data_IF_634223263890
#
_entry.id   IF_634223263890
#
_cell.length_a   1.000
_cell.length_b   1.000
_cell.length_c   1.000
_cell.angle_alpha   90.00
_cell.angle_beta   90.00
_cell.angle_gamma   90.00
#
_symmetry.space_group_name_H-M   'P 1'
#
loop_
_entity.id
_entity.type
_entity.pdbx_description
1 polymer ?
#
# COMPACT_ATOMS: atom_id res chain seq x y z
N UNK A 1 3.77 -51.31 61.09
CA UNK A 1 3.88 -51.47 60.12
C UNK A 1 2.48 -50.96 59.23
N UNK A 2 2.40 -49.80 59.10
CA UNK A 2 1.60 -48.92 58.68
C UNK A 2 1.09 -48.89 57.31
N UNK A 3 0.12 -49.75 57.22
CA UNK A 3 -0.60 -50.25 55.55
C UNK A 3 -1.07 -48.87 55.30
N UNK A 4 -0.42 -47.88 54.89
CA UNK A 4 -1.16 -47.02 54.06
C UNK A 4 -2.18 -47.52 52.71
N UNK A 5 -3.56 -46.78 52.95
CA UNK A 5 -4.07 -47.28 52.40
C UNK A 5 -4.59 -47.14 50.46
N UNK A 6 -4.33 -47.77 49.78
CA UNK A 6 -4.23 -47.82 48.05
C UNK A 6 -5.23 -46.95 47.54
N UNK A 7 -6.37 -46.84 47.82
CA UNK A 7 -7.39 -46.23 47.91
C UNK A 7 -7.49 -44.36 48.38
N UNK A 8 -6.66 -44.71 49.20
CA UNK A 8 -6.55 -42.74 49.86
C UNK A 8 -5.61 -41.80 48.40
N UNK A 9 -4.70 -42.61 48.07
CA UNK A 9 -3.31 -41.77 47.55
C UNK A 9 -4.08 -41.95 46.20
N UNK A 10 -5.29 -43.02 45.40
CA UNK A 10 -5.56 -42.98 44.17
C UNK A 10 -6.52 -41.68 44.08
N UNK A 11 -7.42 -41.99 45.20
CA UNK A 11 -8.66 -40.44 45.41
C UNK A 11 -7.84 -39.61 45.26
N UNK A 12 -6.32 -38.90 46.10
CA UNK A 12 -5.97 -37.34 45.88
C UNK A 12 -5.01 -37.60 44.80
N UNK A 13 -4.91 -38.83 44.04
CA UNK A 13 -4.66 -38.47 42.60
C UNK A 13 -5.14 -38.04 41.63
N UNK A 14 -6.51 -38.44 41.92
CA UNK A 14 -8.07 -38.21 40.86
C UNK A 14 -8.21 -36.91 41.08
N UNK A 15 -8.47 -36.23 42.31
CA UNK A 15 -8.87 -34.69 43.02
C UNK A 15 -7.40 -33.95 42.61
N UNK A 16 -6.16 -34.28 42.84
CA UNK A 16 -5.35 -32.96 42.57
C UNK A 16 -5.45 -33.02 40.50
N UNK A 17 -5.52 -33.89 39.71
CA UNK A 17 -5.44 -33.89 38.06
C UNK A 17 -6.72 -33.05 38.19
N UNK A 18 -8.11 -33.78 38.71
CA UNK A 18 -8.99 -32.90 38.52
C UNK A 18 -9.41 -31.22 38.69
N UNK A 19 -8.44 -30.87 39.90
CA UNK A 19 -8.15 -29.60 40.08
C UNK A 19 -7.04 -29.18 39.19
N UNK A 20 -5.83 -29.12 38.88
CA UNK A 20 -5.18 -29.20 37.78
C UNK A 20 -6.04 -28.65 36.57
N UNK A 21 -7.05 -29.60 35.93
CA UNK A 21 -7.66 -29.23 34.45
C UNK A 21 -8.54 -28.38 35.18
N UNK A 22 -9.38 -27.88 35.38
CA UNK A 22 -10.44 -27.26 36.20
C UNK A 22 -9.68 -25.79 36.64
N UNK A 23 -8.01 -25.60 37.04
CA UNK A 23 -7.80 -24.71 37.07
C UNK A 23 -7.00 -24.05 35.36
N UNK A 24 -6.68 -25.08 34.85
CA UNK A 24 -6.11 -24.73 33.49
C UNK A 24 -7.60 -24.35 32.44
N UNK A 25 -8.61 -25.10 32.43
CA UNK A 25 -9.43 -24.35 31.60
C UNK A 25 -9.99 -23.09 32.45
N UNK A 26 -10.05 -22.81 33.64
CA UNK A 26 -10.52 -22.13 34.09
C UNK A 26 -9.48 -20.61 33.60
N UNK A 27 -7.95 -20.48 33.93
CA UNK A 27 -7.38 -19.69 33.05
C UNK A 27 -7.35 -19.47 31.92
N UNK A 28 -7.65 -20.30 30.82
CA UNK A 28 -7.81 -20.27 29.60
C UNK A 28 -9.43 -19.51 29.34
N UNK A 29 -10.07 -19.58 29.88
CA UNK A 29 -11.49 -18.98 30.18
C UNK A 29 -11.27 -17.69 30.41
N UNK A 30 -10.08 -17.71 31.12
CA UNK A 30 -10.49 -16.01 31.72
C UNK A 30 -9.16 -15.32 30.79
N UNK A 31 -8.61 -15.63 30.25
CA UNK A 31 -7.60 -15.13 29.22
C UNK A 31 -8.46 -15.44 28.11
N UNK A 32 -8.87 -15.87 27.44
CA UNK A 32 -10.53 -15.88 26.13
C UNK A 32 -11.14 -15.07 26.36
N UNK A 33 -11.82 -14.54 27.79
CA UNK A 33 -12.62 -13.31 28.05
C UNK A 33 -12.26 -12.35 27.92
N UNK A 34 -10.81 -11.96 28.54
CA UNK A 34 -9.87 -10.97 28.25
C UNK A 34 -9.71 -10.22 27.39
N UNK A 35 -9.85 -11.52 26.01
CA UNK A 35 -9.23 -10.94 24.66
C UNK A 35 -10.56 -10.50 23.85
N UNK A 36 -11.78 -10.98 24.24
CA UNK A 36 -12.75 -10.38 23.57
C UNK A 36 -13.37 -9.20 24.21
N UNK A 37 -12.65 -8.90 25.52
CA UNK A 37 -13.06 -7.26 26.07
C UNK A 37 -12.08 -6.36 25.62
N UNK A 38 -11.15 -6.62 25.29
CA UNK A 38 -9.87 -5.98 25.15
C UNK A 38 -9.51 -5.34 23.16
N UNK A 39 -10.90 -5.62 22.70
CA UNK A 39 -10.25 -5.33 21.13
C UNK A 39 -11.28 -4.56 19.89
N UNK A 40 -12.21 -3.96 20.92
CA UNK A 40 -13.28 -2.97 20.07
C UNK A 40 -14.49 -1.97 20.78
N UNK A 41 -14.50 -2.10 22.14
CA UNK A 41 -15.70 -1.29 22.62
C UNK A 41 -14.93 -0.56 24.17
N UNK A 42 -13.55 -0.43 24.03
CA UNK A 42 -13.24 0.75 25.26
C UNK A 42 -13.18 1.76 24.61
N UNK A 43 -14.05 2.96 25.22
CA UNK A 43 -14.47 4.51 25.09
C UNK A 43 -12.96 5.36 24.92
N UNK A 44 -11.89 4.70 25.65
CA UNK A 44 -10.69 5.64 25.51
C UNK A 44 -9.79 4.76 23.95
N UNK A 45 -10.49 4.10 23.40
CA UNK A 45 -9.44 3.37 22.17
C UNK A 45 -9.83 4.38 20.87
N UNK A 46 -11.14 5.47 20.72
CA UNK A 46 -11.35 6.29 20.10
C UNK A 46 -10.12 7.14 20.09
N UNK A 47 -9.45 6.45 18.68
CA UNK A 47 -8.25 7.92 18.49
C UNK A 47 -9.00 9.64 18.49
N UNK A 48 -8.71 10.39 19.04
CA UNK A 48 -8.73 11.70 19.28
C UNK A 48 -7.91 12.54 18.44
N UNK A 49 -7.03 11.64 17.04
CA UNK A 49 -6.47 12.28 16.48
C UNK A 49 -7.33 13.29 15.45
N UNK A 50 -7.15 14.31 15.47
CA UNK A 50 -7.75 15.30 14.15
C UNK A 50 -7.64 14.62 12.69
N UNK A 51 -6.20 14.03 12.43
CA UNK A 51 -5.25 13.93 11.81
C UNK A 51 -5.77 12.23 11.69
N UNK A 52 -6.50 12.15 9.78
CA UNK A 52 -6.45 10.75 9.73
C UNK A 52 -5.27 10.14 9.36
N UNK A 53 -3.79 10.98 8.74
CA UNK A 53 -2.67 10.52 8.35
C UNK A 53 -1.75 11.05 9.42
N UNK A 54 -0.98 9.86 9.90
CA UNK A 54 0.64 10.79 10.42
C UNK A 54 1.18 10.25 9.18
N UNK A 55 2.37 11.76 9.20
CA UNK A 55 2.90 11.42 7.76
C UNK A 55 4.21 10.24 8.18
N UNK A 56 4.15 9.28 7.71
CA UNK A 56 5.46 8.69 8.04
C UNK A 56 6.26 9.29 7.71
N UNK A 57 7.48 9.22 8.26
CA UNK A 57 9.51 10.21 8.24
C UNK A 57 9.63 8.90 6.50
N UNK A 58 9.35 9.97 5.20
CA UNK A 58 9.61 9.62 4.16
C UNK A 58 10.80 8.76 3.69
N UNK A 59 11.99 9.93 4.84
CA UNK A 59 13.39 9.69 4.76
C UNK A 59 13.89 8.17 5.26
N UNK A 60 12.99 7.79 5.60
CA UNK A 60 13.62 6.12 5.95
C UNK A 60 12.99 5.34 4.45
N UNK A 61 12.05 5.51 3.62
CA UNK A 61 11.41 4.78 3.04
C UNK A 61 11.12 5.64 1.70
N UNK A 62 11.81 5.93 0.84
CA UNK A 62 11.51 6.64 -0.33
C UNK A 62 10.49 5.88 -0.74
N UNK A 63 10.15 6.32 -1.82
CA UNK A 63 8.81 5.72 -2.86
C UNK A 63 9.75 5.42 -4.12
N UNK A 64 9.50 3.76 -3.88
CA UNK A 64 10.31 3.22 -4.81
C UNK A 64 9.95 2.98 -6.20
N UNK A 65 8.82 3.55 -6.44
CA UNK A 65 7.89 3.99 -7.54
C UNK A 65 8.19 5.20 -7.86
N UNK A 66 7.81 5.29 -9.17
CA UNK A 66 7.51 7.34 -9.82
C UNK A 66 6.76 6.69 -11.36
N UNK A 67 5.75 7.33 -10.92
CA UNK A 67 4.85 6.61 -12.50
C UNK A 67 4.52 7.58 -13.22
N UNK A 68 4.27 7.44 -14.70
CA UNK A 68 4.45 7.98 -15.29
C UNK A 68 3.05 7.47 -16.52
N UNK A 69 2.38 8.74 -16.92
CA UNK A 69 1.18 8.13 -17.88
C UNK A 69 1.90 8.18 -19.41
N UNK A 70 1.69 6.96 -20.26
CA UNK A 70 2.07 7.61 -21.79
C UNK A 70 0.87 7.56 -22.84
N UNK A 71 0.54 8.65 -23.36
CA UNK A 71 -0.81 9.09 -24.29
C UNK A 71 -0.16 9.23 -25.67
N UNK A 72 -0.74 9.59 -26.34
CA UNK A 72 -0.57 9.53 -27.97
C UNK A 72 0.16 10.52 -27.95
N UNK A 73 1.98 11.01 -28.77
CA UNK A 73 2.57 11.69 -28.44
C UNK A 73 2.56 12.71 -27.19
N UNK A 74 2.75 12.31 -25.73
CA UNK A 74 2.94 12.60 -24.74
C UNK A 74 3.01 11.10 -23.63
N UNK A 75 4.08 11.97 -23.09
CA UNK A 75 5.05 11.19 -21.60
C UNK A 75 4.51 12.14 -20.37
N UNK A 76 3.70 11.95 -19.63
CA UNK A 76 3.43 12.43 -18.31
C UNK A 76 3.42 12.51 -17.21
N UNK A 77 4.67 12.58 -15.84
CA UNK A 77 5.03 12.36 -14.66
C UNK A 77 3.44 12.68 -13.93
N UNK A 78 3.19 11.30 -13.35
CA UNK A 78 1.54 11.37 -12.35
C UNK A 78 1.92 12.16 -11.48
N UNK A 79 1.18 13.25 -11.13
CA UNK A 79 1.41 13.92 -10.25
C UNK A 79 0.41 13.67 -8.83
N UNK A 80 1.49 12.70 -8.14
CA UNK A 80 0.82 11.89 -7.09
C UNK A 80 0.62 12.85 -5.55
N UNK A 81 1.43 13.94 -5.68
CA UNK A 81 1.39 15.25 -4.60
C UNK A 81 0.14 15.68 -4.65
N UNK A 82 -0.40 16.30 -5.89
CA UNK A 82 -1.95 16.80 -5.72
C UNK A 82 -3.03 16.46 -5.37
N UNK A 83 -2.83 14.74 -5.79
CA UNK A 83 -3.93 13.84 -4.80
C UNK A 83 -3.64 13.82 -3.44
N UNK A 84 -2.97 13.74 -2.99
CA UNK A 84 -2.08 14.13 -1.44
C UNK A 84 -2.68 15.02 -0.37
N UNK A 85 -2.43 15.72 -1.29
CA UNK A 85 -2.33 17.48 -0.72
C UNK A 85 -4.00 17.44 -0.82
N UNK A 86 -4.68 17.46 -2.01
CA UNK A 86 -6.19 17.44 -1.93
C UNK A 86 -6.92 16.47 -0.66
N UNK A 87 -6.40 15.40 -0.78
CA UNK A 87 -7.16 14.41 0.70
C UNK A 87 -6.53 15.19 1.77
N UNK A 88 -5.09 15.75 1.62
CA UNK A 88 -4.89 16.64 3.45
C UNK A 88 -5.91 17.93 3.42
N UNK A 89 -5.99 18.76 2.34
CA UNK A 89 -6.60 19.71 2.14
C UNK A 89 -7.92 19.48 3.19
N UNK A 90 -8.38 18.27 2.62
CA UNK A 90 -10.33 17.95 3.01
C UNK A 90 -10.22 16.82 3.69
N UNK A 91 -9.88 16.24 4.84
CA UNK A 91 -10.07 15.09 5.46
C UNK A 91 -11.01 13.89 4.98
N UNK A 92 -12.16 14.93 5.25
CA UNK A 92 -13.43 13.67 5.10
C UNK A 92 -13.99 13.74 3.72
N UNK A 93 -13.43 14.38 2.27
CA UNK A 93 -13.59 14.22 1.45
C UNK A 93 -12.79 12.94 0.77
N UNK A 94 -13.44 11.70 0.64
CA UNK A 94 -13.31 10.73 -0.17
C UNK A 94 -12.97 10.64 -1.93
N UNK A 95 -13.17 11.49 -2.49
CA UNK A 95 -12.79 12.18 -3.74
C UNK A 95 -12.61 13.14 -4.32
N UNK A 96 -12.08 13.69 -5.53
CA UNK A 96 -11.82 14.88 -5.77
C UNK A 96 -11.14 15.03 -7.44
N UNK A 97 -10.68 16.16 -7.90
CA UNK A 97 -9.95 16.66 -8.67
C UNK A 97 -8.30 16.84 -8.92
N UNK A 98 -7.67 16.86 -9.86
CA UNK A 98 -7.29 17.40 -10.09
C UNK A 98 -6.33 17.49 -11.67
N UNK A 99 -5.41 18.30 -11.78
CA UNK A 99 -5.17 18.83 -12.96
C UNK A 99 -5.36 17.48 -14.16
N UNK A 100 -4.47 16.42 -13.86
CA UNK A 100 -4.76 15.18 -14.76
C UNK A 100 -5.96 14.15 -14.78
N UNK A 101 -7.04 14.22 -13.85
CA UNK A 101 -8.17 13.56 -13.56
C UNK A 101 -8.74 13.63 -12.34
N UNK A 102 -9.46 12.40 -12.25
CA UNK A 102 -10.49 12.60 -10.93
C UNK A 102 -9.95 11.12 -9.93
N UNK A 103 -10.19 11.74 -8.54
CA UNK A 103 -9.65 10.30 -7.75
C UNK A 103 -10.55 9.81 -7.28
N UNK A 104 -10.91 8.87 -6.43
CA UNK A 104 -11.93 8.16 -5.31
C UNK A 104 -10.39 7.50 -4.49
N UNK A 105 -11.00 7.73 -3.43
CA UNK A 105 -10.26 7.10 -1.96
C UNK A 105 -10.94 6.05 -1.82
N UNK A 106 -10.19 4.58 -1.87
CA UNK A 106 -11.16 3.46 -1.21
C UNK A 106 -10.78 3.27 -0.03
N UNK A 107 -11.43 3.46 1.19
CA UNK A 107 -11.20 2.92 2.45
C UNK A 107 -11.36 1.34 2.78
N UNK A 108 -10.17 0.78 3.32
CA UNK A 108 -10.10 -0.90 3.29
C UNK A 108 -11.58 -0.91 4.32
N UNK A 109 -12.09 -2.32 3.85
CA UNK A 109 -13.21 -2.66 4.78
C UNK A 109 -12.52 -3.66 6.26
N UNK A 110 -11.03 -3.69 6.16
CA UNK A 110 -10.75 -4.31 7.54
C UNK A 110 -10.26 -3.21 8.48
N UNK A 111 -10.22 -4.25 9.74
CA UNK A 111 -10.47 -2.78 10.95
C UNK A 111 -8.61 -3.06 11.68
N UNK A 112 -7.92 -4.35 10.78
CA UNK A 112 -6.39 -3.98 10.91
C UNK A 112 -5.75 -3.13 10.32
N UNK A 113 -5.60 -1.82 11.37
CA UNK A 113 -5.07 -0.66 10.93
C UNK A 113 -3.32 -0.75 10.82
N UNK A 114 -2.87 -1.32 9.58
CA UNK A 114 -2.02 -0.73 9.55
C UNK A 114 -2.02 0.19 7.96
N UNK A 115 -1.01 1.44 8.69
CA UNK A 115 -1.03 2.55 8.91
C UNK A 115 -0.17 2.82 7.22
N UNK A 116 0.43 1.71 6.10
CA UNK A 116 0.84 2.04 5.40
C UNK A 116 -0.19 1.60 4.00
N UNK A 117 -1.26 1.07 4.38
CA UNK A 117 -2.29 0.25 3.64
C UNK A 117 -3.38 1.89 3.02
N UNK A 118 -3.15 1.41 1.65
CA UNK A 118 -4.24 2.55 0.80
C UNK A 118 -4.59 1.98 -0.18
N UNK A 119 -6.03 1.88 -0.69
CA UNK A 119 -6.29 2.04 -2.42
C UNK A 119 -7.01 3.39 -3.11
N UNK A 120 -6.29 3.72 -4.26
CA UNK A 120 -7.22 5.32 -4.74
C UNK A 120 -7.58 4.17 -6.40
N UNK A 121 -8.60 4.65 -6.77
CA UNK A 121 -9.03 4.47 -7.77
C UNK A 121 -8.60 6.38 -8.92
N UNK A 122 -7.97 5.84 -9.41
CA UNK A 122 -7.42 7.22 -10.56
C UNK A 122 -8.27 7.12 -11.93
N UNK A 123 -9.18 7.97 -12.70
CA UNK A 123 -9.61 7.79 -13.75
C UNK A 123 -8.96 9.01 -14.59
N UNK A 124 -8.34 8.94 -15.20
CA UNK A 124 -7.16 9.70 -15.86
C UNK A 124 -8.17 11.00 -17.01
N UNK A 125 -7.40 11.88 -16.91
CA UNK A 125 -8.31 13.05 -17.95
C UNK A 125 -7.32 12.77 -19.03
N UNK A 126 -7.14 12.31 -20.14
CA UNK A 126 -6.14 12.06 -20.93
C UNK A 126 -6.09 13.45 -21.95
N UNK A 127 -7.53 14.53 -21.94
CA UNK A 127 -7.43 15.74 -22.69
C UNK A 127 -6.77 16.45 -21.94
N UNK A 128 -6.97 16.48 -20.32
CA UNK A 128 -6.12 17.81 -20.35
C UNK A 128 -5.45 17.74 -20.18
N UNK A 129 -3.99 16.12 -19.70
CA UNK A 129 -2.73 15.86 -20.16
C UNK A 129 -2.03 16.51 -21.53
N UNK A 130 -2.94 16.15 -23.14
CA UNK A 130 -2.58 16.29 -23.81
C UNK A 130 -2.76 17.60 -24.43
N UNK A 131 -3.57 18.64 -23.13
CA UNK A 131 -3.34 20.04 -23.59
C UNK A 131 -2.05 20.72 -22.56
N UNK A 132 -2.00 20.36 -21.69
CA UNK A 132 -0.89 20.86 -20.58
C UNK A 132 0.09 20.79 -21.01
N UNK A 133 0.65 19.49 -21.40
CA UNK A 133 2.00 18.62 -21.96
C UNK A 133 2.38 18.87 -22.98
N UNK A 134 4.02 19.23 -23.20
CA UNK A 134 4.07 19.20 -24.38
C UNK A 134 4.56 18.64 -25.43
N UNK A 135 4.36 18.24 -26.81
CA UNK A 135 4.57 17.11 -27.54
C UNK A 135 6.07 16.93 -27.29
N UNK A 136 5.74 15.11 -26.93
CA UNK A 136 7.26 14.47 -26.93
C UNK A 136 7.68 14.30 -28.11
N UNK A 137 9.35 14.90 -27.44
CA UNK A 137 10.23 14.61 -28.61
C UNK A 137 11.59 13.77 -28.40
N UNK A 138 12.41 13.65 -29.00
CA UNK A 138 13.88 13.15 -29.03
C UNK A 138 14.70 13.84 -27.76
N UNK A 139 14.56 15.09 -27.96
CA UNK A 139 15.09 16.24 -26.41
C UNK A 139 14.40 15.58 -25.08
N UNK A 140 13.04 15.44 -25.33
CA UNK A 140 12.66 15.10 -23.78
C UNK A 140 13.00 13.73 -23.24
N UNK A 141 13.28 13.09 -24.43
CA UNK A 141 13.45 11.30 -23.99
C UNK A 141 15.24 11.29 -23.27
N UNK A 142 15.81 12.29 -23.76
CA UNK A 142 17.29 12.04 -23.75
C UNK A 142 17.14 12.59 -22.15
N UNK A 143 16.12 13.87 -21.84
CA UNK A 143 16.09 14.40 -20.83
C UNK A 143 15.81 13.68 -19.72
N UNK A 144 14.50 12.74 -19.58
CA UNK A 144 14.15 11.65 -19.30
C UNK A 144 14.89 10.70 -18.66
N UNK A 145 15.99 9.95 -19.64
CA UNK A 145 16.98 9.02 -19.23
C UNK A 145 17.65 9.64 -18.15
N UNK A 146 18.30 10.94 -18.51
CA UNK A 146 19.12 11.33 -17.45
C UNK A 146 18.27 11.45 -16.14
N UNK A 147 17.33 12.30 -16.08
CA UNK A 147 16.60 12.42 -14.59
C UNK A 147 16.60 11.37 -14.08
N UNK A 148 15.79 10.10 -15.02
CA UNK A 148 15.41 8.89 -14.24
C UNK A 148 17.22 8.05 -13.88
N UNK A 149 18.60 8.04 -14.46
CA UNK A 149 19.14 7.87 -14.17
C UNK A 149 20.12 8.26 -12.97
N UNK A 150 19.83 9.56 -12.77
CA UNK A 150 19.93 10.59 -11.25
C UNK A 150 18.76 9.99 -10.17
N UNK A 151 18.06 10.04 -10.44
CA UNK A 151 16.76 9.40 -9.25
C UNK A 151 17.28 8.14 -8.59
N UNK A 152 17.80 7.11 -9.89
CA UNK A 152 17.79 5.54 -9.43
C UNK A 152 19.23 5.74 -8.79
N UNK A 153 20.25 6.71 -9.50
CA UNK A 153 21.16 7.09 -7.77
C UNK A 153 21.08 7.17 -6.78
N UNK A 154 20.50 8.14 -6.84
CA UNK A 154 20.09 8.73 -5.34
C UNK A 154 18.95 8.18 -4.16
N UNK A 155 17.69 7.69 -5.01
CA UNK A 155 16.86 7.83 -3.83
C UNK A 155 16.04 6.02 -4.47
N UNK A 156 17.32 5.70 -5.26
CA UNK A 156 16.73 3.67 -5.68
C UNK A 156 15.27 3.81 -6.72
N UNK A 157 14.59 5.07 -6.71
CA UNK A 157 13.75 4.65 -7.43
C UNK A 157 13.54 4.37 -8.71
N UNK A 158 12.81 3.14 -9.08
CA UNK A 158 11.87 2.53 -10.71
C UNK A 158 11.30 3.40 -10.84
N UNK A 159 11.54 3.87 -12.58
CA UNK A 159 10.08 4.75 -13.10
C UNK A 159 8.73 3.13 -13.18
N UNK A 160 7.85 3.61 -13.40
CA UNK A 160 6.25 2.78 -13.97
C UNK A 160 5.61 3.30 -14.76
N UNK A 161 5.67 2.79 -16.13
CA UNK A 161 5.01 3.24 -16.81
C UNK A 161 3.01 2.55 -17.29
N UNK A 162 2.55 3.66 -17.11
CA UNK A 162 1.15 3.30 -17.22
C UNK A 162 0.90 3.81 -18.97
N UNK A 163 0.84 2.63 -19.59
CA UNK A 163 0.51 3.08 -21.49
C UNK A 163 -0.63 2.91 -21.74
N UNK A 164 -1.39 4.02 -22.16
CA UNK A 164 -2.67 4.35 -22.86
C UNK A 164 -2.26 3.82 -24.06
N UNK A 165 -3.37 2.85 -24.79
CA UNK A 165 -3.44 1.88 -25.87
C UNK A 165 -3.03 3.39 -26.79
N UNK A 166 -3.65 4.62 -26.77
CA UNK A 166 -3.24 5.64 -27.80
C UNK A 166 -1.71 6.29 -27.70
N UNK A 167 -0.76 5.29 -26.64
CA UNK A 167 0.49 5.73 -26.32
C UNK A 167 1.51 4.86 -26.97
N UNK A 168 0.77 3.54 -27.35
CA UNK A 168 1.74 2.47 -27.38
C UNK A 168 2.86 3.08 -28.86
N UNK A 169 2.33 4.15 -29.59
CA UNK A 169 3.77 3.97 -30.47
C UNK A 169 4.45 5.33 -29.72
N UNK A 170 4.09 6.41 -29.10
CA UNK A 170 4.85 6.59 -28.12
C UNK A 170 5.71 6.34 -27.17
N UNK A 171 5.46 4.51 -26.73
CA UNK A 171 6.09 3.80 -25.77
C UNK A 171 7.09 3.03 -26.08
N UNK A 172 7.06 2.30 -27.46
CA UNK A 172 7.73 1.28 -28.10
C UNK A 172 9.06 2.07 -28.47
N UNK A 173 9.37 3.52 -29.06
CA UNK A 173 11.16 3.93 -29.05
C UNK A 173 11.08 4.45 -27.65
N UNK A 174 10.29 4.54 -26.20
CA UNK A 174 10.72 5.29 -25.31
C UNK A 174 11.87 4.02 -24.49
N UNK A 175 10.92 2.33 -24.88
CA UNK A 175 10.95 1.59 -24.60
C UNK A 175 12.89 1.11 -24.99
N UNK A 176 13.09 0.75 -26.14
CA UNK A 176 14.07 0.46 -26.09
C UNK A 176 15.53 1.61 -26.01
N UNK A 177 15.16 2.51 -26.00
CA UNK A 177 16.07 3.67 -25.40
C UNK A 177 16.16 3.36 -23.72
N UNK A 178 15.26 3.17 -22.73
CA UNK A 178 15.41 2.62 -21.41
C UNK A 178 16.07 1.78 -21.79
N UNK A 179 15.55 0.32 -22.35
CA UNK A 179 16.43 -0.73 -22.23
C UNK A 179 17.87 -0.58 -22.70
N UNK A 180 17.77 0.07 -23.94
CA UNK A 180 19.79 0.52 -24.22
C UNK A 180 20.60 1.20 -23.01
N UNK A 181 19.84 2.02 -21.92
CA UNK A 181 20.36 2.58 -21.32
C UNK A 181 20.65 2.16 -19.78
N UNK A 182 20.07 0.43 -19.98
CA UNK A 182 20.53 -0.57 -18.55
C UNK A 182 19.08 0.03 -17.82
N UNK A 183 17.98 0.66 -17.93
CA UNK A 183 17.53 1.28 -17.09
C UNK A 183 16.70 0.49 -16.13
N UNK A 184 16.29 -0.14 -14.71
CA UNK A 184 15.37 -0.72 -14.54
C UNK A 184 13.81 -0.16 -13.99
N UNK A 185 13.05 -0.66 -15.09
CA UNK A 185 11.87 0.15 -15.53
C UNK A 185 10.47 -0.93 -15.11
N UNK A 186 8.86 -0.67 -15.18
CA UNK A 186 8.23 -1.56 -15.00
C UNK A 186 7.51 -0.77 -15.87
N UNK A 187 5.86 -1.23 -16.57
CA UNK A 187 5.45 -1.05 -17.56
C UNK A 187 3.96 -1.86 -17.49
N UNK A 188 2.68 -1.75 -17.57
CA UNK A 188 1.53 -2.02 -17.94
C UNK A 188 0.86 -1.07 -18.97
N UNK A 189 -0.15 -1.98 -19.81
CA UNK A 189 -1.26 -1.12 -20.59
C UNK A 189 -2.19 -1.11 -19.72
N UNK A 190 -2.88 -0.12 -20.30
CA UNK A 190 -4.48 0.60 -19.64
C UNK A 190 -5.06 0.49 -20.19
N UNK A 191 -6.19 0.02 -19.95
CA UNK A 191 -7.80 -0.61 -21.09
C UNK A 191 -8.23 1.16 -21.13
N UNK A 192 -8.41 1.52 -22.25
CA UNK A 192 -9.55 2.26 -21.93
C UNK A 192 -10.86 2.37 -21.18
N UNK A 193 -10.99 3.97 -20.29
CA UNK A 193 -12.21 4.00 -19.16
C UNK A 193 -11.80 3.00 -18.21
N UNK A 194 -11.41 2.48 -18.09
CA UNK A 194 -10.14 1.38 -16.64
C UNK A 194 -9.98 2.28 -15.72
N UNK A 195 -10.12 2.47 -14.51
CA UNK A 195 -9.46 3.93 -13.53
C UNK A 195 -8.44 2.67 -13.27
N UNK A 196 -7.14 3.17 -12.90
CA UNK A 196 -5.91 2.98 -12.08
C UNK A 196 -6.22 2.66 -11.19
N UNK A 197 -6.01 1.63 -10.07
CA UNK A 197 -6.05 1.09 -9.07
C UNK A 197 -4.58 1.28 -8.49
N UNK A 198 -4.40 2.02 -7.62
CA UNK A 198 -3.03 1.63 -7.16
C UNK A 198 -3.48 1.29 -5.61
N UNK A 199 -3.12 0.86 -4.85
CA UNK A 199 -2.69 0.24 -3.37
C UNK A 199 -1.15 -0.07 -2.78
N UNK A 200 -1.26 -0.24 -1.51
CA UNK A 200 0.14 -0.51 -1.07
C UNK A 200 -0.41 -1.61 0.39
N UNK A 201 -0.42 -2.75 -0.13
CA UNK A 201 -0.51 -3.74 0.57
C UNK A 201 0.47 -4.11 1.37
N UNK A 202 0.47 -4.22 2.80
CA UNK A 202 1.82 -5.15 3.73
C UNK A 202 1.98 -6.06 3.30
N UNK A 203 1.53 -7.34 2.61
CA UNK A 203 1.70 -8.44 2.01
C UNK A 203 2.81 -8.12 1.37
N UNK A 204 3.34 -7.22 0.24
CA UNK A 204 3.86 -6.64 -0.51
C UNK A 204 5.64 -6.26 0.03
N UNK A 205 5.14 -6.50 1.56
CA UNK A 205 6.48 -5.93 1.89
C UNK A 205 6.92 -6.75 2.91
N UNK A 206 5.86 -7.62 3.63
CA UNK A 206 6.05 -8.98 4.58
C UNK A 206 6.25 -10.09 3.76
N UNK A 207 5.97 -10.29 2.60
CA UNK A 207 6.79 -11.44 1.82
C UNK A 207 7.61 -11.24 0.98
N UNK A 208 8.97 -11.38 1.62
CA UNK A 208 10.00 -11.18 0.95
C UNK A 208 10.17 -12.30 -0.23
N UNK A 209 9.32 -12.70 -0.25
CA UNK A 209 9.60 -14.14 -1.92
C UNK A 209 9.13 -13.34 -3.13
N UNK A 210 9.58 -12.59 -4.12
CA UNK A 210 10.18 -12.42 -5.14
C UNK A 210 9.35 -10.73 -5.66
N UNK A 211 10.86 -10.25 -5.35
CA UNK A 211 11.27 -8.88 -6.14
C UNK A 211 12.56 -8.95 -6.68
N UNK A 212 13.10 -9.34 -7.55
CA UNK A 212 13.51 -9.40 -8.42
C UNK A 212 13.39 -9.00 -10.05
#
# INVERSE_FOLDING_TARGET
MDSENPAQGAFLDIATNLLAIILIVTLFSLVAARRDTQTSSHPAARPTSAERFVEPQRDLFPPFSRFYFVLAGRVARWDQEAVVAALSAAPDANSGTTAQGRYEWLPEPLVTRDLDTFQIRFWLDAQAILTQEPPWSEIATDRLLADLRAAFATTRTAPVFIVHPAGMETFVPLYERLQAAGLRFRWFAQRPDEPLLLGRHPAQFTDHAIYW
#
